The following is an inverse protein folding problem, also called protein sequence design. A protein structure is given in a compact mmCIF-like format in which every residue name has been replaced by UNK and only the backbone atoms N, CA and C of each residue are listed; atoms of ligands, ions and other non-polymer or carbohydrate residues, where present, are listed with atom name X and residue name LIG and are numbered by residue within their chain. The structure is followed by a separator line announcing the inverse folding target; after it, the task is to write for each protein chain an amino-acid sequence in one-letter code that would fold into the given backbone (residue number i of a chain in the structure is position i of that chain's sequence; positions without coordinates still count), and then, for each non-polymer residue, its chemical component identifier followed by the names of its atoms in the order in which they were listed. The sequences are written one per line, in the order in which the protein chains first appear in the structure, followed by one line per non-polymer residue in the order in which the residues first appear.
data_IF_340966455884
#
_entry.id   IF_340966455884
#
_cell.length_a   1.000
_cell.length_b   1.000
_cell.length_c   1.000
_cell.angle_alpha   90.00
_cell.angle_beta   90.00
_cell.angle_gamma   90.00
#
_symmetry.space_group_name_H-M   'P 1'
#
loop_
_entity.id
_entity.type
_entity.pdbx_description
1 polymer ?
#
# COMPACT_ATOMS: atom_id res chain seq x y z
N UNK A 1 2.34 61.98 9.11
CA UNK A 1 2.82 62.46 7.65
C UNK A 1 2.88 61.20 7.01
N UNK A 2 1.77 61.31 5.41
CA UNK A 2 1.76 60.44 4.98
C UNK A 2 2.97 60.65 3.62
N UNK A 3 3.60 59.77 3.72
CA UNK A 3 4.70 59.74 2.39
C UNK A 3 4.05 59.63 1.17
N UNK A 4 3.41 60.84 0.21
CA UNK A 4 2.93 60.15 -0.66
C UNK A 4 4.39 59.44 -1.59
N UNK A 5 4.66 58.11 -1.86
CA UNK A 5 5.06 57.23 -3.04
C UNK A 5 4.81 58.18 -3.74
N UNK A 6 6.01 58.56 -4.79
CA UNK A 6 6.39 59.23 -6.01
C UNK A 6 6.17 57.99 -7.10
N UNK A 7 4.86 57.53 -7.53
CA UNK A 7 4.76 56.84 -8.52
C UNK A 7 6.03 56.69 -9.95
N UNK A 8 7.14 56.07 -10.15
CA UNK A 8 7.78 56.66 -10.98
C UNK A 8 7.28 55.99 -11.95
N UNK A 9 7.24 56.61 -12.99
CA UNK A 9 6.56 56.69 -14.51
C UNK A 9 7.76 55.65 -15.50
N UNK A 10 7.85 54.58 -16.36
CA UNK A 10 8.41 53.88 -16.61
C UNK A 10 8.81 54.62 -18.12
N UNK A 11 7.62 55.40 -18.45
CA UNK A 11 7.83 56.41 -19.43
C UNK A 11 9.20 57.06 -19.52
N UNK A 12 8.98 57.53 -18.30
CA UNK A 12 10.51 58.69 -17.47
C UNK A 12 11.72 57.99 -17.61
N UNK A 13 11.82 56.75 -17.70
CA UNK A 13 13.05 56.20 -17.74
C UNK A 13 13.46 55.69 -18.95
N UNK A 14 12.88 56.32 -20.45
CA UNK A 14 13.11 55.25 -21.32
C UNK A 14 13.96 56.23 -22.06
N UNK A 15 14.97 55.34 -23.08
CA UNK A 15 15.73 55.79 -24.24
C UNK A 15 15.32 56.38 -24.86
N UNK A 16 15.16 57.57 -25.83
CA UNK A 16 14.47 57.88 -26.62
C UNK A 16 15.01 57.68 -28.17
N UNK A 17 16.01 56.83 -28.25
CA UNK A 17 16.65 56.24 -29.49
C UNK A 17 16.21 54.62 -29.74
N UNK A 18 15.81 53.99 -28.78
CA UNK A 18 15.60 52.40 -28.71
C UNK A 18 14.03 52.55 -28.54
N UNK A 19 13.42 53.76 -27.90
CA UNK A 19 12.19 53.21 -27.37
C UNK A 19 11.92 52.92 -25.88
N UNK A 20 13.12 52.07 -25.57
CA UNK A 20 13.51 50.71 -24.45
C UNK A 20 13.88 51.24 -23.00
N UNK A 21 13.52 50.61 -22.25
CA UNK A 21 14.04 51.26 -20.45
C UNK A 21 15.59 51.18 -21.44
N UNK A 22 16.33 52.45 -20.27
CA UNK A 22 17.79 52.23 -20.46
C UNK A 22 18.55 51.36 -20.17
N UNK A 23 18.98 50.49 -20.77
CA UNK A 23 20.38 49.88 -20.40
C UNK A 23 22.00 50.51 -20.60
N UNK A 24 22.11 49.75 -19.32
CA UNK A 24 23.25 50.81 -19.16
C UNK A 24 23.33 52.44 -19.39
N UNK A 25 22.34 53.26 -18.62
CA UNK A 25 22.42 54.17 -18.91
C UNK A 25 23.33 55.58 -18.86
N UNK A 26 23.49 55.94 -20.03
CA UNK A 26 24.88 57.36 -19.88
C UNK A 26 23.82 58.66 -19.89
N UNK A 27 24.30 59.56 -19.10
CA UNK A 27 23.78 61.02 -18.89
C UNK A 27 24.99 61.80 -19.86
N UNK A 28 24.43 62.36 -20.96
CA UNK A 28 26.00 63.71 -21.56
C UNK A 28 25.37 64.38 -21.31
N UNK A 29 26.18 65.57 -21.44
CA UNK A 29 26.69 67.08 -20.69
C UNK A 29 25.21 67.80 -20.66
N UNK A 30 24.71 67.65 -22.26
CA UNK A 30 23.24 68.45 -21.86
C UNK A 30 21.98 67.97 -20.74
N UNK A 31 22.27 67.18 -20.26
CA UNK A 31 21.70 66.27 -19.20
C UNK A 31 20.57 65.51 -19.51
N UNK A 32 20.49 64.84 -21.26
CA UNK A 32 19.57 63.67 -21.40
C UNK A 32 20.32 62.43 -20.99
N UNK A 33 19.32 61.02 -21.28
CA UNK A 33 20.16 60.27 -20.47
C UNK A 33 19.86 58.84 -21.61
N UNK A 34 20.37 58.04 -22.15
CA UNK A 34 20.59 57.22 -23.20
C UNK A 34 21.23 55.64 -23.00
N UNK A 35 20.63 54.80 -23.81
CA UNK A 35 21.49 53.49 -23.47
C UNK A 35 22.76 54.12 -24.20
N UNK A 36 23.87 53.39 -23.69
CA UNK A 36 25.26 53.23 -24.09
C UNK A 36 25.39 53.15 -25.58
N UNK A 37 24.80 51.91 -25.92
CA UNK A 37 25.22 51.51 -27.63
C UNK A 37 24.36 52.55 -28.13
N UNK A 38 23.61 52.75 -27.94
CA UNK A 38 22.56 54.01 -28.74
C UNK A 38 22.66 55.05 -29.15
N UNK A 39 23.66 55.48 -27.93
CA UNK A 39 24.40 57.11 -28.02
C UNK A 39 25.51 56.71 -28.81
N UNK A 40 26.18 56.20 -28.37
CA UNK A 40 27.81 55.86 -28.69
C UNK A 40 27.19 55.21 -30.94
N UNK A 41 26.49 54.37 -31.10
CA UNK A 41 26.22 54.15 -32.50
C UNK A 41 25.66 55.41 -32.95
N UNK A 42 25.11 56.27 -32.51
CA UNK A 42 24.61 57.65 -33.15
C UNK A 42 25.68 58.90 -33.33
N UNK A 43 26.57 58.63 -32.44
CA UNK A 43 28.27 59.29 -32.40
C UNK A 43 29.28 58.97 -33.48
N UNK A 44 28.93 57.74 -33.70
CA UNK A 44 30.17 56.74 -34.68
C UNK A 44 29.51 56.99 -35.90
N UNK A 45 28.35 57.01 -36.22
CA UNK A 45 27.91 57.76 -38.18
C UNK A 45 28.08 58.84 -37.67
N UNK A 46 28.59 60.08 -37.26
CA UNK A 46 28.80 61.32 -36.82
C UNK A 46 30.23 61.58 -36.72
N UNK A 47 31.45 60.61 -36.55
CA UNK A 47 32.47 60.72 -36.35
C UNK A 47 33.45 61.14 -37.63
N UNK A 48 32.70 61.36 -38.85
CA UNK A 48 33.45 61.91 -40.22
C UNK A 48 33.31 63.16 -40.09
N UNK A 49 32.73 64.15 -39.31
CA UNK A 49 31.74 65.32 -39.19
C UNK A 49 32.60 65.93 -37.60
N UNK A 50 33.27 65.58 -37.18
CA UNK A 50 33.91 66.16 -36.04
C UNK A 50 32.93 67.00 -34.86
N UNK A 51 31.59 66.12 -35.31
CA UNK A 51 30.22 67.60 -34.60
C UNK A 51 29.44 66.54 -34.23
N UNK A 52 29.60 66.11 -32.61
CA UNK A 52 28.64 64.94 -32.26
C UNK A 52 27.50 66.25 -31.82
N UNK A 53 25.87 65.81 -32.01
CA UNK A 53 24.73 66.30 -31.54
C UNK A 53 24.12 65.02 -30.55
N UNK A 54 23.40 65.90 -29.80
CA UNK A 54 22.48 65.02 -28.94
C UNK A 54 21.14 64.80 -29.42
N UNK A 55 20.47 63.81 -29.48
CA UNK A 55 19.49 63.17 -30.46
C UNK A 55 17.93 64.07 -30.15
N UNK A 56 18.09 64.60 -29.04
CA UNK A 56 16.49 65.17 -27.89
C UNK A 56 16.83 66.52 -28.72
N UNK A 57 17.66 67.45 -28.07
CA UNK A 57 18.03 68.40 -27.51
C UNK A 57 19.26 69.32 -29.07
N UNK A 58 19.53 68.70 -29.92
CA UNK A 58 20.12 68.83 -31.21
C UNK A 58 21.83 69.77 -30.43
N UNK A 59 21.89 69.96 -29.35
CA UNK A 59 22.65 70.85 -28.83
C UNK A 59 24.36 69.91 -29.08
N UNK A 60 25.37 70.46 -29.68
CA UNK A 60 26.82 69.77 -30.28
C UNK A 60 27.67 69.87 -29.25
N UNK A 61 29.04 68.60 -30.01
CA UNK A 61 29.90 68.75 -28.62
C UNK A 61 31.17 68.44 -29.24
N UNK A 62 32.34 69.18 -29.11
CA UNK A 62 33.29 69.05 -29.53
C UNK A 62 34.73 69.60 -28.90
N UNK A 63 35.33 68.50 -28.52
CA UNK A 63 35.48 67.59 -28.98
C UNK A 63 34.57 66.72 -27.87
N UNK A 64 34.49 65.07 -28.78
CA UNK A 64 33.61 63.83 -28.41
C UNK A 64 33.56 63.97 -26.68
N UNK A 65 32.17 63.88 -25.94
CA UNK A 65 32.33 63.70 -24.57
C UNK A 65 32.69 62.14 -24.37
N UNK A 66 32.98 62.05 -23.00
CA UNK A 66 33.38 60.44 -23.02
C UNK A 66 32.32 59.68 -22.39
N UNK A 67 31.79 58.78 -22.66
CA UNK A 67 30.85 58.26 -22.23
C UNK A 67 30.67 57.35 -20.68
N UNK A 68 30.30 57.31 -19.86
CA UNK A 68 30.61 56.86 -18.44
C UNK A 68 29.27 56.74 -18.01
N UNK A 69 29.00 55.51 -17.79
CA UNK A 69 27.76 54.85 -16.68
C UNK A 69 26.91 55.39 -15.93
N UNK A 70 26.11 56.04 -15.69
CA UNK A 70 25.35 56.73 -14.61
C UNK A 70 25.20 55.49 -13.88
N UNK A 71 25.66 55.51 -12.78
CA UNK A 71 25.19 54.11 -11.70
C UNK A 71 24.04 54.76 -10.82
N UNK A 72 23.77 55.56 -10.56
CA UNK A 72 22.76 56.49 -10.08
C UNK A 72 21.52 55.87 -10.85
N UNK A 73 21.61 56.07 -12.38
CA UNK A 73 20.01 55.77 -12.98
C UNK A 73 19.98 54.22 -13.28
N UNK A 74 21.49 53.26 -13.37
CA UNK A 74 21.33 52.04 -13.79
C UNK A 74 20.76 51.48 -12.25
N UNK A 75 20.57 51.76 -10.61
CA UNK A 75 20.29 51.61 -10.05
C UNK A 75 18.63 52.03 -9.93
N UNK A 76 18.27 52.85 -10.04
CA UNK A 76 16.92 53.35 -10.39
C UNK A 76 16.17 52.52 -11.24
N UNK A 77 16.77 52.32 -12.76
CA UNK A 77 16.16 51.30 -13.53
C UNK A 77 15.99 50.17 -13.46
N UNK A 78 17.08 49.34 -12.50
CA UNK A 78 17.01 47.92 -11.96
C UNK A 78 16.18 47.77 -11.04
N UNK A 79 15.91 48.75 -9.93
CA UNK A 79 14.93 49.01 -8.89
C UNK A 79 13.36 48.70 -9.61
N UNK A 80 13.13 49.83 -10.69
CA UNK A 80 11.80 49.59 -11.42
C UNK A 80 11.87 48.31 -12.53
N UNK A 81 12.62 47.84 -12.84
CA UNK A 81 12.48 46.09 -13.26
C UNK A 81 12.36 45.14 -11.96
N UNK A 82 12.34 45.31 -11.08
CA UNK A 82 12.26 44.61 -10.07
C UNK A 82 10.70 44.38 -9.61
N UNK A 83 10.33 45.96 -9.27
CA UNK A 83 9.72 46.76 -8.85
C UNK A 83 8.07 46.08 -9.87
N UNK A 84 8.87 46.50 -11.06
CA UNK A 84 7.86 45.88 -12.39
C UNK A 84 7.65 44.58 -12.78
N UNK A 85 8.42 43.70 -11.92
CA UNK A 85 8.88 42.19 -12.34
C UNK A 85 7.44 41.61 -10.92
N UNK A 86 6.74 42.56 -10.52
CA UNK A 86 5.35 41.94 -10.02
C UNK A 86 4.46 41.50 -11.06
N UNK A 87 4.48 40.34 -11.62
CA UNK A 87 3.24 39.70 -12.43
C UNK A 87 1.98 39.71 -12.16
N UNK A 88 1.48 40.57 -11.52
CA UNK A 88 0.04 41.06 -11.24
C UNK A 88 -0.94 42.48 -11.75
N UNK A 89 0.27 43.15 -12.57
CA UNK A 89 -0.89 44.07 -12.58
C UNK A 89 -1.12 44.74 -14.15
N UNK A 90 -0.57 43.80 -14.97
CA UNK A 90 -1.00 43.75 -16.85
C UNK A 90 -1.66 42.96 -17.39
N UNK A 91 -2.02 41.97 -16.22
CA UNK A 91 -3.57 41.51 -16.76
C UNK A 91 -5.03 41.74 -16.50
N UNK A 92 -4.83 42.68 -15.79
CA UNK A 92 -6.32 43.58 -15.85
C UNK A 92 -6.95 43.72 -17.18
N UNK A 93 -6.93 43.26 -18.28
CA UNK A 93 -7.65 43.23 -19.29
C UNK A 93 -7.97 42.39 -20.30
N UNK A 94 -7.32 41.25 -20.43
CA UNK A 94 -6.96 39.80 -21.43
C UNK A 94 -8.30 38.96 -20.53
N UNK A 95 -8.80 38.16 -21.10
CA UNK A 95 -9.28 37.00 -20.56
C UNK A 95 -8.41 36.00 -20.69
N UNK A 96 -8.72 35.23 -19.89
CA UNK A 96 -7.59 34.60 -19.32
C UNK A 96 -8.47 32.85 -20.02
N UNK A 97 -7.79 31.96 -19.97
CA UNK A 97 -8.32 30.95 -20.97
C UNK A 97 -9.60 30.14 -20.15
N UNK A 98 -10.04 30.64 -18.93
CA UNK A 98 -11.08 30.09 -18.77
C UNK A 98 -12.34 31.66 -17.84
N UNK A 99 -11.74 32.63 -18.52
CA UNK A 99 -12.39 33.82 -18.68
C UNK A 99 -13.64 33.87 -20.25
N UNK A 100 -15.17 34.01 -20.32
CA UNK A 100 -15.62 34.24 -21.14
C UNK A 100 -15.50 35.55 -21.48
N UNK A 101 -15.21 35.60 -22.82
CA UNK A 101 -15.09 36.86 -23.75
C UNK A 101 -15.65 37.70 -24.19
N UNK A 102 -15.76 38.87 -24.32
CA UNK A 102 -16.38 40.17 -25.11
C UNK A 102 -16.47 39.97 -26.32
N UNK A 103 -18.00 39.90 -26.87
CA UNK A 103 -18.25 39.21 -28.09
C UNK A 103 -18.17 40.47 -29.47
N UNK A 104 -18.36 41.62 -28.63
CA UNK A 104 -18.10 43.20 -29.35
C UNK A 104 -16.91 43.48 -29.42
N UNK A 105 -15.87 43.34 -28.47
CA UNK A 105 -14.54 43.86 -28.97
C UNK A 105 -13.95 43.26 -30.67
N UNK A 106 -13.48 44.15 -31.32
CA UNK A 106 -13.08 44.09 -32.48
C UNK A 106 -11.11 44.05 -31.93
N UNK A 107 -10.89 43.18 -32.57
CA UNK A 107 -9.18 42.75 -31.83
C UNK A 107 -8.33 41.82 -30.42
N UNK A 108 -8.18 42.18 -29.76
CA UNK A 108 -8.29 41.65 -28.69
C UNK A 108 -9.22 41.55 -27.89
N UNK A 109 -9.85 40.24 -26.87
CA UNK A 109 -11.21 40.17 -26.47
C UNK A 109 -10.45 40.13 -25.11
N UNK A 110 -11.68 41.19 -24.50
CA UNK A 110 -11.41 41.46 -23.47
C UNK A 110 -12.35 40.20 -22.73
N UNK A 111 -11.74 40.40 -21.24
CA UNK A 111 -13.06 39.40 -20.02
C UNK A 111 -14.12 40.20 -20.27
N UNK A 112 -15.20 39.84 -20.34
CA UNK A 112 -16.72 40.16 -19.96
C UNK A 112 -16.68 40.40 -18.70
N UNK A 113 -17.64 41.22 -18.31
CA UNK A 113 -17.86 41.13 -16.84
C UNK A 113 -19.57 41.12 -16.65
N UNK A 114 -20.28 41.40 -17.67
CA UNK A 114 -21.63 40.47 -17.68
C UNK A 114 -22.22 40.17 -19.76
N UNK A 115 -23.42 39.34 -19.23
CA UNK A 115 -23.64 38.67 -20.21
C UNK A 115 -24.80 39.61 -20.33
N UNK A 116 -25.66 39.42 -21.51
CA UNK A 116 -26.72 40.07 -21.70
C UNK A 116 -28.33 39.18 -22.40
N UNK A 117 -29.34 38.84 -21.46
CA UNK A 117 -29.91 37.53 -21.96
C UNK A 117 -31.03 38.01 -22.99
N UNK A 118 -31.04 39.18 -23.33
CA UNK A 118 -31.84 39.67 -24.86
C UNK A 118 -31.12 39.95 -25.94
N UNK A 119 -29.64 40.18 -25.80
CA UNK A 119 -28.76 40.10 -27.06
C UNK A 119 -28.07 38.96 -27.37
N UNK A 120 -28.03 37.83 -26.03
CA UNK A 120 -27.45 36.80 -25.88
C UNK A 120 -26.08 37.13 -26.46
N UNK A 121 -25.40 37.71 -25.78
CA UNK A 121 -23.74 37.96 -25.82
C UNK A 121 -23.14 38.63 -24.78
N UNK A 122 -21.87 38.98 -24.46
CA UNK A 122 -21.41 39.23 -23.35
C UNK A 122 -20.24 40.56 -23.56
N UNK A 123 -20.33 40.69 -22.50
CA UNK A 123 -19.65 42.23 -22.52
C UNK A 123 -18.48 42.70 -21.73
N UNK A 124 -17.14 43.09 -22.21
CA UNK A 124 -16.53 43.73 -21.25
C UNK A 124 -17.32 45.71 -20.62
N UNK A 125 -16.16 45.77 -19.89
CA UNK A 125 -17.33 46.99 -18.96
C UNK A 125 -17.51 48.16 -20.16
N UNK A 126 -16.39 48.77 -20.68
CA UNK A 126 -16.52 49.23 -21.60
C UNK A 126 -17.71 49.29 -23.02
N UNK A 127 -17.84 47.86 -23.55
CA UNK A 127 -19.13 47.66 -24.41
C UNK A 127 -20.42 47.42 -23.20
N UNK A 128 -20.43 47.08 -22.24
CA UNK A 128 -21.33 47.24 -21.12
C UNK A 128 -21.54 48.56 -21.37
N UNK A 129 -21.27 49.67 -21.46
CA UNK A 129 -21.54 51.29 -21.14
C UNK A 129 -22.90 51.26 -21.76
N UNK A 130 -22.93 50.95 -22.72
CA UNK A 130 -24.53 51.14 -23.84
C UNK A 130 -25.34 50.57 -23.46
N UNK A 131 -25.34 49.67 -22.46
CA UNK A 131 -26.71 49.02 -22.09
C UNK A 131 -27.44 50.26 -20.87
N UNK A 132 -26.30 50.46 -19.99
CA UNK A 132 -26.38 51.84 -18.92
C UNK A 132 -26.50 53.08 -19.85
N UNK A 133 -26.28 53.51 -20.56
CA UNK A 133 -26.57 54.22 -21.68
C UNK A 133 -27.54 54.83 -22.32
N UNK A 134 -27.94 53.97 -22.95
CA UNK A 134 -28.78 53.71 -24.05
C UNK A 134 -30.31 53.49 -23.33
N UNK A 135 -31.32 54.54 -23.83
CA UNK A 135 -32.63 54.00 -22.78
C UNK A 135 -33.35 52.77 -23.08
N UNK A 136 -33.23 52.40 -24.34
CA UNK A 136 -34.00 51.03 -24.73
C UNK A 136 -33.26 50.27 -24.58
N UNK A 137 -31.78 50.22 -24.20
CA UNK A 137 -31.03 48.87 -23.60
C UNK A 137 -30.67 48.58 -22.16
N UNK A 138 -31.10 49.74 -21.22
CA UNK A 138 -31.69 49.78 -19.97
C UNK A 138 -32.14 48.85 -19.56
N UNK A 139 -33.36 47.93 -20.20
CA UNK A 139 -34.39 47.04 -19.94
C UNK A 139 -33.68 45.89 -20.15
N UNK A 140 -32.98 45.45 -20.66
CA UNK A 140 -32.19 44.34 -21.13
C UNK A 140 -31.61 43.45 -19.46
N UNK A 141 -32.13 42.44 -19.75
CA UNK A 141 -31.12 41.78 -18.20
C UNK A 141 -29.90 41.53 -18.24
N UNK A 142 -29.53 41.97 -17.59
CA UNK A 142 -27.67 41.59 -17.39
C UNK A 142 -27.50 40.43 -16.09
N UNK A 143 -26.81 39.28 -16.47
CA UNK A 143 -26.50 38.43 -15.92
C UNK A 143 -24.86 38.08 -15.59
N UNK A 144 -24.21 37.39 -15.01
CA UNK A 144 -22.93 36.89 -14.91
C UNK A 144 -22.41 36.16 -15.70
N UNK A 145 -21.27 36.55 -16.70
CA UNK A 145 -20.48 36.03 -17.98
C UNK A 145 -20.97 34.64 -17.59
N UNK A 146 -21.40 33.71 -19.05
CA UNK A 146 -21.31 32.76 -19.00
C UNK A 146 -21.01 32.12 -20.53
N UNK A 147 -20.45 31.40 -20.96
CA UNK A 147 -19.76 30.64 -22.22
C UNK A 147 -21.25 30.01 -23.04
N UNK A 148 -22.09 29.65 -21.75
CA UNK A 148 -23.27 28.99 -22.27
C UNK A 148 -24.59 29.40 -22.01
N UNK A 149 -24.43 30.54 -22.65
CA UNK A 149 -25.70 31.50 -22.20
C UNK A 149 -26.34 31.26 -23.38
N UNK A 150 -26.33 30.40 -24.66
CA UNK A 150 -27.39 30.33 -25.63
C UNK A 150 -28.28 29.01 -24.82
N UNK A 151 -27.12 28.11 -24.11
CA UNK A 151 -27.70 26.46 -23.78
C UNK A 151 -29.54 26.88 -22.45
N UNK A 152 -29.66 28.48 -22.23
CA UNK A 152 -30.16 28.61 -21.23
C UNK A 152 -31.99 29.43 -21.82
N UNK A 153 -31.64 29.68 -23.24
CA UNK A 153 -32.35 30.03 -24.03
C UNK A 153 -33.22 28.92 -25.20
N UNK A 154 -34.49 28.74 -24.84
CA UNK A 154 -35.64 27.86 -25.59
C UNK A 154 -34.96 28.24 -27.43
N UNK A 155 -34.66 27.50 -27.97
CA UNK A 155 -34.12 26.93 -29.63
C UNK A 155 -35.10 27.63 -30.75
N UNK A 156 -36.69 27.19 -29.88
CA UNK A 156 -38.07 27.40 -30.73
C UNK A 156 -38.88 28.92 -30.09
N UNK A 157 -38.64 29.31 -28.95
CA UNK A 157 -39.28 30.27 -28.88
C UNK A 157 -38.16 31.68 -28.47
N UNK A 158 -36.97 31.80 -28.68
CA UNK A 158 -35.94 32.49 -28.49
C UNK A 158 -36.03 33.41 -26.81
N UNK A 159 -36.86 32.77 -25.68
CA UNK A 159 -36.80 33.11 -24.87
C UNK A 159 -36.16 32.37 -23.39
N UNK A 160 -35.92 33.25 -22.67
CA UNK A 160 -35.13 32.27 -21.59
C UNK A 160 -35.73 31.13 -21.14
N UNK A 161 -35.59 29.64 -20.71
CA UNK A 161 -35.79 29.06 -20.14
C UNK A 161 -36.19 29.58 -18.44
N UNK A 162 -36.69 29.38 -17.99
CA UNK A 162 -37.31 29.82 -16.49
C UNK A 162 -38.13 29.00 -15.60
N UNK A 163 -38.66 27.41 -16.51
CA UNK A 163 -39.46 26.30 -16.08
C UNK A 163 -38.72 25.17 -16.33
N UNK A 164 -39.03 24.44 -15.69
CA UNK A 164 -37.98 22.79 -15.26
C UNK A 164 -39.71 22.23 -15.84
N UNK A 165 -39.40 21.18 -16.75
CA UNK A 165 -40.02 20.06 -17.12
C UNK A 165 -39.90 18.38 -16.47
N UNK A 166 -40.73 18.01 -15.32
CA UNK A 166 -40.35 17.59 -14.05
C UNK A 166 -40.29 15.37 -14.90
N UNK A 167 -41.49 15.68 -15.81
CA UNK A 167 -41.94 14.90 -16.50
C UNK A 167 -40.98 14.49 -17.48
N UNK A 168 -39.96 15.46 -18.31
CA UNK A 168 -39.27 15.15 -19.62
C UNK A 168 -37.71 15.67 -18.40
N UNK A 169 -37.49 15.80 -17.65
CA UNK A 169 -36.36 16.55 -17.27
C UNK A 169 -35.66 17.51 -17.92
N UNK A 170 -35.83 18.43 -18.14
CA UNK A 170 -35.42 19.28 -18.62
C UNK A 170 -36.04 20.99 -18.64
N UNK A 171 -34.99 21.71 -18.79
CA UNK A 171 -35.35 23.19 -18.36
C UNK A 171 -36.04 23.36 -19.73
N UNK A 172 -37.26 24.29 -19.61
CA UNK A 172 -38.01 25.14 -20.69
C UNK A 172 -38.68 26.43 -20.64
N UNK A 173 -38.71 27.11 -21.48
CA UNK A 173 -39.46 28.60 -21.31
C UNK A 173 -41.12 28.67 -21.41
N UNK A 174 -41.68 29.41 -20.97
CA UNK A 174 -42.79 29.37 -20.46
C UNK A 174 -44.04 29.07 -21.78
N UNK A 175 -43.57 29.54 -23.11
CA UNK A 175 -44.45 29.18 -23.78
C UNK A 175 -44.68 27.97 -24.19
N UNK A 176 -42.89 26.66 -24.23
CA UNK A 176 -42.96 25.63 -23.91
C UNK A 176 -44.25 24.51 -22.80
N UNK A 177 -44.19 25.53 -21.99
CA UNK A 177 -45.10 24.85 -20.85
C UNK A 177 -46.41 25.14 -21.15
N UNK A 178 -46.65 25.93 -21.93
CA UNK A 178 -48.42 25.79 -21.95
C UNK A 178 -48.61 25.15 -23.30
N UNK A 179 -48.26 24.87 -24.09
CA UNK A 179 -48.09 24.28 -25.86
C UNK A 179 -47.48 22.91 -25.52
N UNK A 180 -45.87 22.44 -25.98
CA UNK A 180 -45.79 21.22 -25.92
C UNK A 180 -45.83 19.82 -24.70
N UNK A 181 -45.65 21.14 -23.52
CA UNK A 181 -45.29 20.59 -22.64
C UNK A 181 -46.94 20.82 -21.99
N UNK A 182 -47.48 21.18 -22.18
CA UNK A 182 -49.38 21.16 -21.49
C UNK A 182 -49.92 20.03 -21.11
N UNK A 183 -49.92 20.11 -19.27
CA UNK A 183 -50.21 18.90 -18.51
C UNK A 183 -49.20 18.13 -17.86
N UNK A 184 -48.09 18.77 -18.43
CA UNK A 184 -47.05 18.21 -17.94
C UNK A 184 -46.46 18.81 -16.23
N UNK A 185 -46.10 17.60 -15.42
CA UNK A 185 -45.71 18.31 -14.16
C UNK A 185 -44.61 19.62 -14.39
N UNK A 186 -44.90 20.49 -14.86
CA UNK A 186 -43.92 22.10 -14.51
C UNK A 186 -43.87 23.26 -13.30
N UNK A 187 -42.59 23.46 -12.97
CA UNK A 187 -42.06 23.94 -12.09
C UNK A 187 -41.34 25.24 -12.63
N UNK A 188 -41.20 26.30 -11.36
CA UNK A 188 -40.30 27.05 -11.93
C UNK A 188 -38.65 26.73 -11.78
N UNK A 189 -37.85 26.75 -12.87
CA UNK A 189 -36.87 26.55 -12.45
C UNK A 189 -35.82 26.81 -10.84
N UNK A 190 -36.12 27.85 -10.41
CA UNK A 190 -35.54 28.37 -9.14
C UNK A 190 -36.19 27.16 -8.14
N UNK A 191 -37.75 27.58 -8.18
CA UNK A 191 -38.10 26.08 -6.85
C UNK A 191 -37.29 24.79 -7.59
N UNK A 192 -37.29 24.31 -8.49
CA UNK A 192 -36.82 22.59 -8.53
C UNK A 192 -35.38 22.59 -8.48
N UNK A 193 -34.56 24.10 -8.66
CA UNK A 193 -33.05 23.70 -8.18
C UNK A 193 -33.40 24.15 -6.56
N UNK A 194 -34.07 24.85 -5.70
CA UNK A 194 -34.03 24.90 -4.76
C UNK A 194 -33.96 23.54 -3.55
N UNK A 195 -35.29 22.52 -4.57
CA UNK A 195 -35.32 21.04 -4.21
C UNK A 195 -34.10 20.28 -4.06
N UNK A 196 -33.62 20.06 -5.40
CA UNK A 196 -32.77 19.04 -5.87
C UNK A 196 -31.45 19.83 -5.43
N UNK A 197 -31.44 20.97 -4.59
CA UNK A 197 -29.69 21.47 -3.66
C UNK A 197 -30.30 21.05 -2.40
N UNK A 198 -31.31 20.99 -1.70
CA UNK A 198 -31.79 20.01 -0.52
C UNK A 198 -31.34 18.63 -0.62
N UNK A 199 -31.76 17.78 -2.00
CA UNK A 199 -31.47 16.64 -1.85
C UNK A 199 -30.38 16.57 -1.85
N UNK A 200 -29.45 17.23 -2.77
CA UNK A 200 -27.47 17.00 -3.48
C UNK A 200 -27.35 17.28 -1.96
N UNK A 201 -27.24 18.22 -1.17
CA UNK A 201 -26.60 18.23 0.26
C UNK A 201 -26.94 17.00 1.32
N UNK A 202 -27.61 16.24 1.42
CA UNK A 202 -28.46 14.98 1.83
C UNK A 202 -27.43 13.60 1.24
N UNK A 203 -27.29 13.82 0.17
CA UNK A 203 -26.32 12.67 -1.03
C UNK A 203 -25.48 12.79 -0.28
N UNK A 204 -24.49 14.53 -0.32
CA UNK A 204 -23.70 14.71 0.40
C UNK A 204 -22.74 14.37 1.24
N UNK A 205 -23.77 14.20 2.61
CA UNK A 205 -24.02 14.10 3.59
C UNK A 205 -23.32 12.51 3.92
N UNK A 206 -24.61 11.72 3.29
CA UNK A 206 -24.25 10.32 3.18
C UNK A 206 -22.99 9.77 2.16
N UNK A 207 -22.33 10.73 1.37
CA UNK A 207 -21.35 10.08 0.79
C UNK A 207 -19.79 10.49 1.62
N UNK A 208 -20.14 11.42 2.60
CA UNK A 208 -18.68 12.20 3.21
C UNK A 208 -19.13 11.10 4.71
N UNK A 209 -20.02 10.92 5.40
CA UNK A 209 -20.46 9.78 5.99
C UNK A 209 -19.29 8.44 5.98
N UNK A 210 -19.81 7.68 4.32
CA UNK A 210 -19.43 7.01 4.22
C UNK A 210 -17.57 6.94 4.17
N UNK A 211 -17.21 7.78 3.37
CA UNK A 211 -15.92 8.34 3.39
C UNK A 211 -15.13 8.16 4.34
N UNK A 212 -15.70 8.77 6.02
CA UNK A 212 -15.46 8.88 7.20
C UNK A 212 -15.30 7.51 7.77
N UNK A 213 -16.32 6.30 7.65
CA UNK A 213 -16.31 4.94 7.76
C UNK A 213 -15.67 3.97 7.11
N UNK A 214 -15.10 4.35 5.80
CA UNK A 214 -14.22 3.69 4.89
C UNK A 214 -12.68 4.19 5.35
N UNK A 215 -12.37 5.43 6.24
CA UNK A 215 -11.16 5.99 6.01
C UNK A 215 -10.90 5.36 8.02
N UNK A 216 -11.62 4.45 8.34
CA UNK A 216 -12.09 3.96 10.00
C UNK A 216 -11.65 2.57 9.38
N UNK A 217 -12.02 2.09 8.42
CA UNK A 217 -11.67 0.88 7.74
C UNK A 217 -10.22 0.27 7.49
N UNK A 218 -9.46 1.52 6.90
CA UNK A 218 -8.64 1.78 6.56
C UNK A 218 -7.95 1.52 7.63
N UNK A 219 -7.89 2.37 8.28
CA UNK A 219 -6.83 2.58 9.57
C UNK A 219 -7.09 1.16 10.38
N UNK A 220 -7.96 0.77 10.55
CA UNK A 220 -7.87 -0.63 11.46
C UNK A 220 -7.26 -1.68 10.29
N UNK A 221 -7.41 -1.82 9.74
CA UNK A 221 -7.25 -2.70 8.56
C UNK A 221 -5.13 -2.38 8.27
N UNK A 222 -4.69 -1.01 8.51
CA UNK A 222 -3.42 -0.52 8.13
C UNK A 222 -2.90 -1.46 10.10
N UNK A 223 -3.47 -0.93 11.03
CA UNK A 223 -3.20 -1.50 12.08
C UNK A 223 -3.23 -3.12 12.58
N UNK A 224 -4.03 -3.92 12.13
CA UNK A 224 -3.65 -5.48 11.85
C UNK A 224 -2.33 -6.05 10.82
N UNK A 225 -2.22 -5.21 10.20
CA UNK A 225 -1.04 -5.29 8.84
C UNK A 225 0.63 -5.57 9.93
N UNK A 226 0.29 -3.90 10.59
CA UNK A 226 1.50 -3.75 11.49
C UNK A 226 1.29 -4.67 12.74
N UNK A 227 0.42 -5.26 13.23
CA UNK A 227 0.39 -6.32 14.19
C UNK A 227 0.77 -7.89 13.54
N UNK A 228 0.26 -7.91 12.58
CA UNK A 228 0.71 -9.66 11.83
C UNK A 228 2.07 -9.96 12.21
N UNK A 229 2.93 -8.76 12.13
CA UNK A 229 4.97 -9.36 11.85
C UNK A 229 5.01 -9.30 13.55
N UNK A 230 4.83 -9.05 14.58
CA UNK A 230 5.23 -8.65 15.50
C UNK A 230 4.32 -10.12 16.29
N UNK A 231 3.59 -10.16 15.75
CA UNK A 231 2.69 -11.61 16.45
C UNK A 231 3.20 -12.97 15.75
N UNK A 232 3.82 -13.32 14.46
CA UNK A 232 4.58 -13.95 13.31
C UNK A 232 6.37 -14.08 14.52
N UNK A 233 6.56 -13.18 14.63
CA UNK A 233 7.54 -13.23 15.53
C UNK A 233 7.32 -13.65 17.25
N UNK A 234 6.67 -13.20 17.64
CA UNK A 234 6.16 -13.67 18.98
C UNK A 234 6.01 -15.48 18.72
N UNK A 235 5.72 -15.41 17.83
CA UNK A 235 5.33 -17.14 17.44
C UNK A 235 6.08 -18.24 17.13
N UNK A 236 7.40 -17.02 16.33
CA UNK A 236 8.50 -17.68 15.95
C UNK A 236 9.49 -18.24 16.99
N UNK A 237 9.49 -16.91 18.00
CA UNK A 237 10.20 -16.97 19.10
C UNK A 237 9.76 -18.47 20.47
N UNK A 238 8.45 -18.31 21.14
CA UNK A 238 7.90 -19.40 21.46
C UNK A 238 7.67 -20.93 21.16
N UNK A 239 8.42 -20.81 19.63
CA UNK A 239 8.24 -22.30 18.83
C UNK A 239 9.57 -22.59 18.74
N UNK A 240 10.84 -21.63 18.42
CA UNK A 240 11.97 -22.05 18.82
C UNK A 240 12.44 -22.49 19.91
N UNK A 241 11.80 -21.70 21.59
CA UNK A 241 12.46 -22.10 22.66
C UNK A 241 11.53 -23.62 22.98
N UNK A 242 10.32 -24.22 22.52
CA UNK A 242 10.13 -25.43 22.61
C UNK A 242 10.74 -26.57 21.98
N UNK A 243 10.98 -26.27 20.87
CA UNK A 243 12.23 -27.35 19.91
C UNK A 243 13.43 -27.05 20.68
N UNK A 244 14.28 -25.90 20.99
CA UNK A 244 15.22 -25.75 21.93
C UNK A 244 15.44 -26.97 23.08
N UNK A 245 13.96 -26.74 23.69
CA UNK A 245 13.93 -27.73 25.00
C UNK A 245 13.86 -29.27 24.79
N UNK A 246 13.27 -29.08 23.75
CA UNK A 246 13.57 -31.10 22.82
C UNK A 246 14.36 -31.16 22.63
N UNK A 247 15.34 -30.67 21.94
CA UNK A 247 16.99 -30.72 21.63
C UNK A 247 17.52 -30.83 22.96
N UNK A 248 17.55 -30.35 24.04
CA UNK A 248 18.11 -30.23 24.76
C UNK A 248 18.36 -31.67 25.89
N UNK A 249 16.91 -31.97 26.28
CA UNK A 249 16.44 -33.62 26.46
C UNK A 249 16.88 -34.07 26.02
N UNK A 250 16.99 -34.42 24.14
CA UNK A 250 17.37 -35.46 23.56
C UNK A 250 19.35 -35.32 23.88
N UNK A 251 20.18 -33.87 24.07
CA UNK A 251 21.10 -33.91 24.34
C UNK A 251 21.70 -34.96 25.42
N UNK A 252 20.50 -34.74 26.26
CA UNK A 252 20.84 -35.32 28.06
C UNK A 252 20.79 -36.82 27.88
N UNK A 253 20.19 -37.36 27.07
CA UNK A 253 19.32 -38.90 26.58
C UNK A 253 20.88 -39.43 26.18
N UNK A 254 21.53 -38.84 25.24
CA UNK A 254 22.65 -39.12 24.33
C UNK A 254 23.37 -39.52 25.59
N UNK A 255 23.94 -38.12 26.01
CA UNK A 255 24.63 -37.84 27.64
C UNK A 255 24.70 -39.15 28.28
N UNK A 256 23.59 -39.75 28.84
CA UNK A 256 23.65 -40.98 29.78
C UNK A 256 23.29 -42.18 29.14
N UNK A 257 23.08 -42.38 28.23
CA UNK A 257 23.59 -43.38 27.23
C UNK A 257 25.24 -43.48 27.09
N UNK A 258 26.12 -42.49 26.31
CA UNK A 258 27.02 -42.57 26.62
C UNK A 258 28.04 -43.41 28.06
N UNK A 259 27.20 -42.39 29.19
CA UNK A 259 27.95 -42.44 30.57
C UNK A 259 27.34 -44.48 31.27
N UNK A 260 26.42 -44.82 30.60
CA UNK A 260 25.70 -46.12 31.08
C UNK A 260 26.83 -47.18 30.15
N UNK A 261 26.87 -46.95 29.01
CA UNK A 261 28.01 -47.58 28.10
C UNK A 261 29.23 -47.74 28.26
N UNK A 262 30.28 -46.39 28.71
CA UNK A 262 31.65 -46.33 29.41
C UNK A 262 31.44 -46.87 30.48
N UNK A 263 30.34 -46.61 31.94
CA UNK A 263 30.11 -47.02 33.23
C UNK A 263 30.48 -49.05 32.92
N UNK A 264 29.83 -49.95 31.89
CA UNK A 264 29.65 -50.83 31.95
C UNK A 264 30.96 -51.62 31.16
N UNK A 265 31.55 -50.40 30.60
CA UNK A 265 33.27 -50.66 29.74
C UNK A 265 34.08 -50.81 30.93
N UNK A 266 34.27 -50.25 31.87
CA UNK A 266 34.91 -50.08 32.97
C UNK A 266 34.86 -50.95 33.30
N UNK A 267 33.55 -51.54 33.88
CA UNK A 267 33.20 -52.49 34.97
C UNK A 267 33.87 -54.09 34.47
N UNK A 268 33.45 -54.13 33.00
CA UNK A 268 33.90 -55.63 32.42
C UNK A 268 34.70 -55.30 32.21
N UNK A 269 35.95 -54.65 31.84
CA UNK A 269 37.26 -53.99 31.54
C UNK A 269 38.11 -54.41 33.15
N UNK A 270 37.81 -53.83 33.53
CA UNK A 270 38.28 -54.53 34.99
C UNK A 270 38.46 -55.75 35.82
N UNK A 271 36.88 -56.41 35.51
CA UNK A 271 36.64 -57.98 35.93
C UNK A 271 37.53 -58.42 34.43
N UNK A 272 37.79 -58.53 33.70
CA UNK A 272 39.23 -59.36 32.77
C UNK A 272 40.47 -58.94 33.04
N UNK A 273 40.68 -57.57 33.29
CA UNK A 273 42.11 -57.61 34.09
C UNK A 273 42.46 -58.49 35.13
N UNK A 274 41.49 -58.10 36.10
CA UNK A 274 41.10 -59.08 37.57
C UNK A 274 41.73 -60.67 37.37
N UNK A 275 40.90 -61.32 36.32
CA UNK A 275 40.83 -62.85 35.83
C UNK A 275 42.74 -62.53 35.38
N UNK A 276 42.63 -61.69 34.44
CA UNK A 276 44.25 -62.00 33.58
C UNK A 276 45.26 -61.93 34.75
N UNK A 277 45.39 -61.32 35.41
CA UNK A 277 46.32 -60.85 36.89
C UNK A 277 46.38 -62.28 37.52
N UNK A 278 44.91 -62.82 37.78
CA UNK A 278 44.96 -64.40 38.82
C UNK A 278 45.64 -65.65 37.61
N UNK A 279 46.02 -65.34 36.31
CA UNK A 279 45.77 -66.19 35.17
C UNK A 279 48.02 -65.82 35.20
N UNK A 280 48.34 -64.65 35.61
CA UNK A 280 49.50 -64.29 35.12
C UNK A 280 50.09 -64.42 36.68
N UNK A 281 49.63 -64.60 37.97
CA UNK A 281 49.99 -65.29 39.01
C UNK A 281 50.39 -67.07 39.09
N UNK A 282 49.23 -67.46 38.78
CA UNK A 282 49.09 -68.75 38.38
C UNK A 282 50.26 -69.16 37.41
N UNK A 283 50.27 -68.93 36.07
CA UNK A 283 51.50 -69.04 35.26
C UNK A 283 52.88 -69.11 36.04
N UNK A 284 53.14 -67.66 37.21
CA UNK A 284 54.29 -67.28 37.56
C UNK A 284 54.84 -68.56 38.71
N UNK A 285 53.88 -69.18 39.26
CA UNK A 285 53.68 -70.21 40.62
C UNK A 285 54.23 -71.39 40.01
N UNK A 286 53.69 -71.98 38.86
CA UNK A 286 53.63 -72.77 38.12
C UNK A 286 55.18 -73.02 37.24
N UNK A 287 55.76 -71.93 36.63
CA UNK A 287 56.81 -71.48 36.70
C UNK A 287 58.09 -72.14 37.44
N UNK A 288 57.80 -71.17 38.90
CA UNK A 288 59.07 -71.47 39.80
C UNK A 288 59.11 -72.66 40.42
N UNK A 289 57.39 -74.10 40.02
CA UNK A 289 57.66 -74.99 40.36
C UNK A 289 58.40 -75.78 39.32
N UNK A 290 58.62 -75.41 38.23
CA UNK A 290 58.79 -76.30 37.03
C UNK A 290 60.54 -76.03 37.42
N UNK A 291 60.93 -75.11 37.58
CA UNK A 291 62.43 -74.71 37.93
C UNK A 291 62.99 -75.23 38.92
N UNK A 292 62.05 -75.70 40.43
CA UNK A 292 62.24 -76.34 41.40
C UNK A 292 62.75 -77.84 40.77
N UNK A 293 61.31 -78.04 40.17
CA UNK A 293 61.69 -79.53 39.49
C UNK A 293 62.88 -79.91 38.63
N UNK A 294 63.40 -78.84 37.81
CA UNK A 294 64.01 -79.38 37.03
C UNK A 294 65.69 -79.29 37.55
N UNK A 295 65.67 -78.32 38.90
CA UNK A 295 66.59 -78.37 39.87
C UNK A 295 67.32 -79.41 40.39
N UNK A 296 66.16 -80.00 40.60
CA UNK A 296 65.96 -81.44 41.62
C UNK A 296 66.44 -82.34 41.10
N UNK A 297 65.95 -82.66 39.57
CA UNK A 297 66.40 -83.66 38.56
C UNK A 297 67.76 -83.34 37.94
N UNK A 298 68.15 -82.44 38.43
CA UNK A 298 69.79 -82.32 38.01
C UNK A 298 70.41 -83.39 39.67
N UNK A 299 69.87 -82.75 40.64
CA UNK A 299 70.73 -83.56 41.64
C UNK A 299 71.25 -85.18 41.50
N UNK A 300 72.65 -84.97 42.09
CA UNK A 300 73.32 -86.36 42.07
C UNK A 300 73.47 -87.14 42.73
N UNK A 301 73.17 -86.47 44.53
CA UNK A 301 72.81 -87.64 45.14
C UNK A 301 71.31 -87.88 45.29
N UNK A 302 71.18 -89.09 45.51
CA UNK A 302 69.49 -90.35 45.71
C UNK A 302 69.25 -90.10 47.42
N UNK A 303 70.08 -89.86 48.07
CA UNK A 303 69.03 -89.14 49.17
C UNK A 303 69.16 -88.05 49.47
N UNK A 304 69.58 -87.04 48.78
CA UNK A 304 68.79 -85.31 48.73
C UNK A 304 67.70 -85.24 47.87
N UNK A 305 67.76 -86.42 46.92
CA UNK A 305 66.63 -86.14 45.88
C UNK A 305 64.88 -86.68 46.17
N UNK A 306 65.39 -88.01 47.16
CA UNK A 306 63.85 -88.43 47.39
C UNK A 306 64.12 -87.72 49.08
N UNK A 307 64.57 -86.69 49.50
CA UNK A 307 64.40 -86.23 50.85
C UNK A 307 63.52 -84.59 50.11
N UNK A 308 63.79 -84.20 49.00
CA UNK A 308 63.25 -83.26 48.44
C UNK A 308 61.85 -83.17 47.24
N UNK A 309 61.93 -84.76 46.73
CA UNK A 309 60.92 -84.96 45.75
C UNK A 309 59.47 -84.76 46.31
N UNK A 310 59.27 -85.00 47.64
CA UNK A 310 57.68 -85.40 48.23
C UNK A 310 56.90 -83.23 48.15
N UNK A 311 58.55 -82.51 48.42
CA UNK A 311 57.39 -80.72 48.71
C UNK A 311 57.63 -80.32 47.54
N UNK A 312 58.08 -80.85 46.24
CA UNK A 312 58.11 -80.80 44.68
C UNK A 312 57.07 -81.08 43.80
N UNK A 313 56.96 -82.43 44.55
CA UNK A 313 55.78 -83.05 43.24
C UNK A 313 54.11 -82.89 43.64
N UNK A 314 53.90 -81.96 44.88
CA UNK A 314 52.72 -82.09 44.85
C UNK A 314 52.55 -81.05 44.44
N UNK A 315 51.76 -80.97 42.79
CA UNK A 315 50.51 -79.92 42.07
C UNK A 315 49.70 -79.86 42.97
N UNK A 316 48.83 -78.37 43.66
CA UNK A 316 47.93 -78.40 43.83
C UNK A 316 47.01 -78.38 42.41
N UNK A 317 46.52 -79.15 42.25
CA UNK A 317 45.02 -79.19 41.32
C UNK A 317 44.17 -78.49 41.46
N UNK A 318 43.88 -77.16 41.23
CA UNK A 318 42.89 -76.24 41.57
C UNK A 318 41.95 -77.02 40.81
N UNK A 319 40.73 -77.05 41.15
CA UNK A 319 39.46 -78.08 40.85
C UNK A 319 39.05 -76.76 39.68
N UNK A 320 38.62 -75.63 39.74
CA UNK A 320 38.43 -74.51 38.97
C UNK A 320 39.56 -73.91 37.64
N UNK A 321 40.73 -74.83 37.38
CA UNK A 321 41.53 -74.34 36.15
C UNK A 321 40.98 -74.86 34.81
N UNK A 322 39.75 -75.40 35.01
CA UNK A 322 38.69 -74.85 33.48
C UNK A 322 39.00 -74.24 32.69
N UNK A 323 39.40 -74.34 31.29
CA UNK A 323 39.35 -73.03 30.31
C UNK A 323 38.43 -72.36 30.35
N UNK A 324 39.46 -70.71 30.58
CA UNK A 324 37.95 -69.66 30.69
C UNK A 324 37.30 -69.23 28.89
N UNK A 325 35.98 -69.65 29.01
CA UNK A 325 35.58 -69.89 28.04
C UNK A 325 35.06 -68.16 27.73
N UNK A 326 35.92 -67.74 27.06
CA UNK A 326 35.86 -66.00 26.44
C UNK A 326 34.55 -66.37 25.27
N UNK A 327 33.68 -65.65 25.75
CA UNK A 327 32.18 -65.59 24.71
C UNK A 327 32.80 -64.47 23.86
N UNK A 328 31.69 -64.89 22.63
CA UNK A 328 32.54 -63.85 21.50
C UNK A 328 31.80 -62.55 21.60
N UNK A 329 32.12 -61.60 21.29
CA UNK A 329 32.04 -59.95 21.57
C UNK A 329 30.95 -59.21 21.06
N UNK A 330 29.46 -59.45 21.37
CA UNK A 330 28.52 -58.11 21.13
C UNK A 330 27.91 -57.28 22.43
N UNK A 331 28.32 -57.32 23.05
CA UNK A 331 28.64 -56.39 24.27
C UNK A 331 27.91 -55.06 24.36
N UNK A 332 27.41 -54.59 23.20
CA UNK A 332 27.13 -53.17 23.48
C UNK A 332 26.04 -53.11 21.87
N UNK A 333 25.53 -54.27 21.06
CA UNK A 333 24.65 -54.23 19.99
C UNK A 333 22.98 -54.31 20.67
N UNK A 334 22.88 -54.71 21.68
CA UNK A 334 21.29 -54.27 21.93
C UNK A 334 21.19 -53.05 22.61
N UNK A 335 21.98 -52.60 22.93
CA UNK A 335 22.19 -51.13 23.14
C UNK A 335 21.86 -50.22 21.86
N UNK A 336 22.37 -50.25 20.79
CA UNK A 336 22.42 -49.72 19.45
C UNK A 336 21.11 -50.38 19.28
N UNK A 337 20.60 -51.72 18.98
CA UNK A 337 19.60 -52.15 18.57
C UNK A 337 17.91 -51.16 19.45
N UNK A 338 17.94 -51.08 20.76
CA UNK A 338 17.01 -50.08 21.47
C UNK A 338 17.10 -49.01 21.08
N UNK A 339 18.55 -48.12 20.57
CA UNK A 339 18.69 -46.84 20.56
C UNK A 339 17.83 -46.77 18.86
N UNK A 340 17.90 -47.53 18.05
CA UNK A 340 17.09 -47.41 16.84
C UNK A 340 15.89 -47.97 16.83
N UNK A 341 15.25 -48.66 17.76
CA UNK A 341 13.92 -48.48 17.72
C UNK A 341 13.17 -47.57 18.39
N UNK A 342 13.80 -46.49 18.93
CA UNK A 342 13.46 -45.33 19.77
C UNK A 342 13.57 -44.06 18.68
N UNK A 343 14.82 -44.26 18.17
CA UNK A 343 14.65 -43.13 16.95
C UNK A 343 13.59 -43.66 15.97
N UNK A 344 13.15 -44.60 15.40
CA UNK A 344 11.92 -44.92 14.29
C UNK A 344 10.79 -44.57 15.31
N UNK A 345 10.52 -44.66 16.51
CA UNK A 345 9.10 -44.34 16.84
C UNK A 345 9.19 -42.60 17.17
N UNK A 346 10.13 -41.78 17.32
CA UNK A 346 10.29 -40.68 17.83
C UNK A 346 9.91 -40.14 15.94
N UNK A 347 10.85 -40.80 15.29
CA UNK A 347 10.53 -40.55 13.93
C UNK A 347 8.89 -40.18 13.88
N UNK A 348 8.25 -41.44 13.81
CA UNK A 348 6.64 -41.40 13.16
C UNK A 348 6.09 -40.57 14.11
N UNK A 349 6.55 -40.24 15.10
CA UNK A 349 5.42 -39.43 15.86
C UNK A 349 5.79 -38.17 15.95
N UNK A 350 7.06 -37.73 15.01
CA UNK A 350 7.36 -36.31 14.40
C UNK A 350 6.54 -36.37 12.99
N UNK A 351 6.34 -37.16 12.19
CA UNK A 351 6.10 -37.17 11.05
C UNK A 351 4.42 -36.66 11.02
N UNK A 352 3.57 -37.90 11.94
CA UNK A 352 2.36 -37.27 12.35
C UNK A 352 1.90 -36.42 12.81
N UNK A 353 2.57 -35.45 13.62
CA UNK A 353 2.40 -33.95 14.36
C UNK A 353 2.60 -32.87 13.51
N UNK A 354 3.69 -33.18 12.39
CA UNK A 354 4.33 -32.23 12.02
C UNK A 354 2.56 -31.94 10.86
N UNK A 355 1.92 -33.25 10.36
CA UNK A 355 0.41 -32.59 9.27
C UNK A 355 0.00 -31.78 10.06
N UNK A 356 -0.33 -31.67 11.48
CA UNK A 356 -1.32 -30.98 11.83
C UNK A 356 -0.66 -29.29 12.34
N UNK A 357 0.60 -29.28 12.11
CA UNK A 357 1.52 -28.30 12.55
C UNK A 357 1.37 -27.66 11.26
N UNK A 358 1.93 -28.58 9.87
CA UNK A 358 1.85 -27.55 8.29
C UNK A 358 -0.06 -27.14 7.97
N UNK A 359 -0.80 -27.36 8.91
CA UNK A 359 -2.62 -27.92 8.50
C UNK A 359 -2.64 -26.10 9.42
N UNK A 360 -1.93 -25.89 10.32
CA UNK A 360 -2.36 -24.73 11.35
C UNK A 360 -1.65 -23.65 11.07
N UNK A 361 -0.55 -23.89 10.24
CA UNK A 361 -0.14 -22.22 9.40
C UNK A 361 -0.71 -22.20 8.33
N UNK A 362 -1.33 -23.09 7.44
CA UNK A 362 -1.84 -22.59 6.33
C UNK A 362 -3.36 -22.02 6.83
N UNK A 363 -3.65 -23.11 7.58
CA UNK A 363 -5.50 -22.44 7.76
C UNK A 363 -5.58 -20.62 7.97
N UNK A 364 -4.64 -20.08 8.76
CA UNK A 364 -4.56 -18.84 9.57
C UNK A 364 -4.58 -17.61 8.08
N UNK A 365 -4.25 -18.23 6.81
CA UNK A 365 -4.01 -17.08 5.65
C UNK A 365 -5.30 -16.30 5.13
N UNK A 366 -6.27 -16.90 5.36
CA UNK A 366 -8.09 -16.30 5.06
C UNK A 366 -8.33 -15.44 5.21
N UNK A 367 -8.22 -14.25 4.59
CA UNK A 367 -9.04 -12.61 5.32
C UNK A 367 -10.45 -13.30 4.85
N UNK A 368 -11.32 -13.96 5.40
CA UNK A 368 -12.68 -13.98 5.55
C UNK A 368 -13.29 -12.51 5.19
N UNK A 369 -14.10 -12.26 4.20
CA UNK A 369 -14.88 -11.27 3.82
C UNK A 369 -15.38 -11.52 5.27
N UNK A 370 -16.09 -10.39 5.90
CA UNK A 370 -17.13 -10.52 7.22
C UNK A 370 -18.36 -11.25 6.43
N UNK A 371 -18.23 -12.01 7.42
CA UNK A 371 -20.01 -13.00 7.11
C UNK A 371 -21.12 -11.69 7.48
N UNK A 372 -22.01 -12.11 6.40
CA UNK A 372 -23.15 -11.15 6.65
C UNK A 372 -23.45 -11.10 7.72
N UNK A 373 -23.81 -10.38 8.82
CA UNK A 373 -24.34 -10.25 9.89
C UNK A 373 -25.61 -10.09 10.25
N UNK A 374 -26.07 -9.14 8.98
CA UNK A 374 -27.54 -8.74 8.55
C UNK A 374 -28.84 -9.11 7.51
N UNK A 375 -30.08 -9.43 8.06
CA UNK A 375 -30.87 -9.64 7.08
C UNK A 375 -30.81 -9.33 5.71
N UNK A 376 -30.30 -7.83 5.24
CA UNK A 376 -30.12 -7.30 4.53
C UNK A 376 -28.58 -8.05 3.67
N UNK A 377 -27.78 -8.28 4.64
CA UNK A 377 -26.82 -8.96 3.94
C UNK A 377 -26.45 -10.52 3.29
N UNK A 378 -27.17 -11.14 4.37
CA UNK A 378 -27.91 -12.00 3.45
C UNK A 378 -28.72 -12.34 2.48
N UNK A 379 -29.21 -10.97 2.25
CA UNK A 379 -30.39 -11.46 1.06
C UNK A 379 -29.75 -11.11 -0.25
N UNK A 380 -28.81 -10.37 -0.04
CA UNK A 380 -27.25 -10.32 -1.72
C UNK A 380 -27.52 -11.56 -1.90
N UNK A 381 -27.33 -12.85 -1.55
CA UNK A 381 -26.72 -14.00 -1.67
C UNK A 381 -27.94 -15.02 -2.13
N UNK A 382 -29.18 -14.24 -2.08
CA UNK A 382 -30.64 -15.26 -2.31
C UNK A 382 -30.62 -15.37 -3.54
N UNK A 383 -30.19 -16.45 -4.17
CA UNK A 383 -30.67 -16.98 -5.13
C UNK A 383 -32.69 -17.67 -5.22
N UNK A 384 -32.78 -17.77 -6.66
CA UNK A 384 -33.90 -18.67 -6.51
C UNK A 384 -33.74 -19.98 -7.24
N UNK A 385 -33.84 -20.66 -6.20
CA UNK A 385 -33.78 -22.38 -6.54
C UNK A 385 -34.46 -23.22 -6.80
N UNK A 386 -34.50 -23.45 -8.35
CA UNK A 386 -35.41 -24.47 -9.20
C UNK A 386 -35.09 -25.91 -8.65
N UNK A 387 -35.67 -26.81 -8.41
CA UNK A 387 -35.25 -28.28 -9.03
C UNK A 387 -35.18 -28.70 -10.16
N UNK A 388 -34.09 -29.90 -10.44
CA UNK A 388 -34.40 -30.39 -11.49
C UNK A 388 -35.42 -31.57 -11.61
N UNK A 389 -35.97 -31.24 -12.63
CA UNK A 389 -37.53 -32.28 -12.86
C UNK A 389 -37.01 -33.55 -13.55
N UNK A 390 -35.14 -33.74 -14.08
CA UNK A 390 -34.58 -35.06 -14.25
C UNK A 390 -34.04 -35.98 -12.77
N UNK A 391 -34.05 -35.53 -11.88
CA UNK A 391 -33.36 -36.17 -10.79
C UNK A 391 -34.52 -36.19 -9.63
N UNK A 392 -36.13 -35.89 -10.26
CA UNK A 392 -37.10 -36.00 -8.59
C UNK A 392 -37.24 -37.49 -8.66
N UNK A 393 -37.49 -37.82 -7.86
CA UNK A 393 -37.28 -39.59 -6.81
C UNK A 393 -39.03 -39.35 -7.55
N UNK A 394 -39.80 -41.04 -7.98
CA UNK A 394 -40.59 -40.93 -8.06
C UNK A 394 -41.85 -40.89 -7.55
N UNK A 395 -41.44 -40.94 -6.05
CA UNK A 395 -42.77 -40.26 -5.20
C UNK A 395 -43.00 -39.23 -4.61
N UNK A 396 -42.03 -37.79 -5.60
CA UNK A 396 -42.49 -36.83 -5.21
C UNK A 396 -42.62 -35.89 -6.87
N UNK A 397 -43.54 -34.67 -6.74
CA UNK A 397 -44.14 -34.30 -7.63
C UNK A 397 -43.71 -32.72 -7.35
N UNK A 398 -42.96 -32.26 -8.61
CA UNK A 398 -43.01 -30.97 -8.77
C UNK A 398 -43.57 -29.91 -8.93
N UNK A 399 -44.16 -28.49 -8.26
CA UNK A 399 -45.22 -27.43 -8.72
C UNK A 399 -44.45 -26.26 -8.70
N UNK A 400 -45.41 -25.26 -9.10
CA UNK A 400 -45.10 -23.77 -9.02
C UNK A 400 -43.53 -23.35 -9.69
N UNK A 401 -43.55 -24.28 -11.32
CA UNK A 401 -41.91 -24.03 -11.94
C UNK A 401 -40.93 -24.70 -11.37
N UNK A 402 -41.39 -26.09 -10.95
CA UNK A 402 -40.22 -27.21 -10.13
C UNK A 402 -39.52 -26.49 -8.73
N UNK A 403 -40.14 -25.43 -7.93
CA UNK A 403 -39.89 -24.66 -6.64
C UNK A 403 -40.55 -25.08 -5.29
N UNK A 404 -41.16 -26.41 -5.96
CA UNK A 404 -42.00 -26.94 -4.70
C UNK A 404 -42.16 -28.29 -4.70
N UNK A 405 -42.32 -28.81 -3.66
CA UNK A 405 -42.12 -30.28 -3.52
C UNK A 405 -43.34 -30.82 -3.10
N UNK A 406 -44.48 -31.72 -3.52
CA UNK A 406 -45.23 -32.78 -2.76
C UNK A 406 -45.13 -34.00 -2.97
N UNK A 407 -45.15 -34.96 -1.70
CA UNK A 407 -44.92 -36.00 -1.85
C UNK A 407 -46.44 -37.07 -2.58
N UNK A 408 -46.21 -37.79 -2.92
CA UNK A 408 -47.32 -38.51 -3.99
C UNK A 408 -48.12 -39.56 -2.52
N UNK A 409 -48.70 -39.76 -1.41
CA UNK A 409 -49.27 -40.49 -0.78
C UNK A 409 -50.60 -41.36 -1.52
N UNK A 410 -50.32 -42.49 -1.94
CA UNK A 410 -51.50 -43.41 -2.67
C UNK A 410 -51.79 -44.06 -1.24
N UNK A 411 -53.34 -43.42 -0.96
CA UNK A 411 -54.10 -43.88 0.08
C UNK A 411 -54.59 -45.31 -0.38
N UNK A 412 -54.00 -46.30 0.15
CA UNK A 412 -54.80 -47.49 0.15
C UNK A 412 -56.04 -47.33 1.36
N UNK A 413 -57.27 -47.65 0.95
CA UNK A 413 -58.27 -47.42 1.55
C UNK A 413 -58.72 -48.72 2.54
N UNK A 414 -58.04 -48.72 3.80
CA UNK A 414 -58.88 -49.35 4.51
C UNK A 414 -59.98 -48.70 5.75
N UNK A 415 -60.74 -49.24 5.64
CA UNK A 415 -62.01 -48.41 6.52
C UNK A 415 -61.72 -48.27 8.33
N UNK A 416 -62.25 -46.94 8.25
CA UNK A 416 -62.57 -45.96 10.09
C UNK A 416 -61.21 -45.92 10.99
N UNK A 417 -61.81 -44.67 11.75
CA UNK A 417 -61.86 -43.38 11.57
C UNK A 417 -60.67 -42.78 12.67
N UNK A 418 -59.85 -42.31 12.56
CA UNK A 418 -59.51 -40.45 13.31
C UNK A 418 -58.26 -39.96 12.87
N UNK A 419 -58.14 -38.97 12.89
CA UNK A 419 -56.96 -37.80 13.38
C UNK A 419 -56.64 -37.16 12.46
N UNK A 420 -57.11 -36.21 11.52
CA UNK A 420 -56.30 -34.70 11.63
C UNK A 420 -55.11 -34.61 10.82
N UNK A 421 -55.27 -33.67 9.67
CA UNK A 421 -54.38 -33.13 8.91
C UNK A 421 -53.24 -32.56 9.51
N UNK A 422 -52.10 -33.17 9.07
CA UNK A 422 -50.74 -32.17 9.43
C UNK A 422 -50.03 -31.77 8.02
N UNK A 423 -50.32 -30.29 7.96
CA UNK A 423 -49.51 -29.69 6.91
C UNK A 423 -48.18 -29.72 6.85
N UNK A 424 -47.03 -30.41 6.88
CA UNK A 424 -45.68 -30.14 6.71
C UNK A 424 -45.41 -29.90 5.46
N UNK A 425 -45.08 -27.86 5.68
CA UNK A 425 -44.74 -27.10 4.84
C UNK A 425 -43.04 -27.51 5.28
N UNK A 426 -42.16 -27.79 4.28
CA UNK A 426 -40.82 -27.82 4.08
C UNK A 426 -40.62 -26.69 3.76
N UNK A 427 -40.19 -25.38 4.16
CA UNK A 427 -39.51 -23.99 3.30
C UNK A 427 -38.01 -24.33 3.47
N UNK A 428 -37.18 -24.75 2.21
CA UNK A 428 -35.61 -24.21 1.99
C UNK A 428 -35.12 -22.83 2.42
#
# INVERSE_FOLDING_TARGET
MEQKGVELDQETFSCSICLDLLKDPVTIPCGHSYCMSCIQTHWDGEDGKNLHSCPQCRHTFTPRPVLVKNTMLAVVVEQLKKTGLGAAAADHCCAGAEDVVCDVCTGRKLKAVKSCLVCLASYCDKHLQRHYNVAPLKKHKLVDPSEKLQENVCSRHDEVMKMFCRTDHQCICYLCSVDEHKGHDTVSSAAERTERQKELEVSRQKTQQRIKDKQKDVKALQQKVENISPCADEAVEKNHKILTELIRLMEERRSDVERQIRSKEETEVSRVKELESKLEQEITELRRKDTEMDKLSHTHDHNQFLLQYPSVSKLREDPDSSHIHIRPQSYFEDVTTAVLELREKLQLSLTEEWTNISLSITQTLVLLEPEPQTRAGFLQYSRQITLDPNTVNERLSLSEQNRRVTLWTLLFYFYSPSLTETNNKIIF
#
